data_IF_049939589279
#
_entry.id   IF_049939589279
#
_cell.length_a   1.000
_cell.length_b   1.000
_cell.length_c   1.000
_cell.angle_alpha   90.00
_cell.angle_beta   90.00
_cell.angle_gamma   90.00
#
_symmetry.space_group_name_H-M   'P 1'
#
loop_
_entity.id
_entity.type
_entity.pdbx_description
1 polymer ?
#
# COMPACT_ATOMS: atom_id res chain seq x y z
N UNK A 1 -33.11 -9.89 45.13
CA UNK A 1 -32.37 -9.50 43.33
C UNK A 1 -30.85 -9.61 43.85
N UNK A 2 -30.32 -10.84 43.29
CA UNK A 2 -29.06 -10.90 43.58
C UNK A 2 -28.38 -10.36 42.34
N UNK A 3 -27.65 -9.15 42.67
CA UNK A 3 -26.56 -8.95 41.97
C UNK A 3 -25.79 -10.27 41.06
N UNK A 4 -25.56 -10.13 39.68
CA UNK A 4 -24.63 -10.94 38.38
C UNK A 4 -23.23 -11.29 38.99
N UNK A 5 -22.82 -12.74 39.37
CA UNK A 5 -21.64 -12.40 39.98
C UNK A 5 -20.84 -12.29 38.80
N UNK A 6 -20.36 -11.04 39.03
CA UNK A 6 -18.99 -10.58 38.01
C UNK A 6 -17.71 -11.44 38.35
N UNK A 7 -17.21 -12.26 39.17
CA UNK A 7 -16.12 -13.23 39.23
C UNK A 7 -16.51 -13.94 38.50
N UNK A 8 -17.60 -15.10 37.91
CA UNK A 8 -17.56 -15.97 36.80
C UNK A 8 -16.94 -15.73 35.64
N UNK A 9 -17.17 -14.39 35.01
CA UNK A 9 -17.03 -13.91 34.11
C UNK A 9 -15.47 -13.69 33.86
N UNK A 10 -14.98 -12.91 34.99
CA UNK A 10 -13.36 -12.77 34.99
C UNK A 10 -12.48 -13.93 34.78
N UNK A 11 -12.86 -15.35 35.26
CA UNK A 11 -12.01 -15.95 35.69
C UNK A 11 -12.43 -16.79 34.42
N UNK A 12 -13.33 -17.08 33.40
CA UNK A 12 -13.63 -17.40 32.11
C UNK A 12 -12.84 -16.65 31.10
N UNK A 13 -12.64 -15.41 31.20
CA UNK A 13 -11.69 -14.58 30.45
C UNK A 13 -10.12 -14.68 30.30
N UNK A 14 -9.58 -14.50 31.70
CA UNK A 14 -8.60 -14.91 32.16
C UNK A 14 -8.00 -16.70 31.77
N UNK A 15 -8.97 -17.51 31.59
CA UNK A 15 -8.78 -18.95 31.10
C UNK A 15 -8.31 -18.63 29.46
N UNK A 16 -9.11 -17.79 29.00
CA UNK A 16 -9.48 -17.87 27.14
C UNK A 16 -7.92 -17.41 26.52
N UNK A 17 -7.39 -15.84 27.51
CA UNK A 17 -6.36 -15.44 27.65
C UNK A 17 -5.32 -16.20 27.79
N UNK A 18 -5.27 -17.08 28.96
CA UNK A 18 -4.15 -18.16 29.04
C UNK A 18 -3.58 -19.32 27.96
N UNK A 19 -5.15 -19.48 27.75
CA UNK A 19 -4.89 -20.57 26.26
C UNK A 19 -4.63 -20.46 25.38
N UNK A 20 -5.33 -18.92 24.52
CA UNK A 20 -4.84 -18.33 23.65
C UNK A 20 -2.91 -17.99 23.40
N UNK A 21 -2.40 -17.48 24.81
CA UNK A 21 -0.93 -17.76 24.64
C UNK A 21 0.13 -19.00 24.79
N UNK A 22 -0.56 -19.91 25.51
CA UNK A 22 0.21 -21.03 25.86
C UNK A 22 -0.06 -21.88 24.51
N UNK A 23 -1.04 -21.98 24.11
CA UNK A 23 -1.57 -22.85 22.16
C UNK A 23 -2.44 -21.82 21.58
N UNK A 24 -1.63 -20.87 20.67
CA UNK A 24 -1.89 -19.99 20.08
C UNK A 24 -2.38 -20.82 19.02
N UNK A 25 -2.10 -21.44 18.26
CA UNK A 25 -2.65 -22.60 16.88
C UNK A 25 -3.89 -23.35 17.00
N UNK A 26 -3.68 -23.30 18.29
CA UNK A 26 -5.03 -24.82 19.06
C UNK A 26 -6.22 -23.23 19.18
N UNK A 27 -6.08 -22.42 19.57
CA UNK A 27 -6.87 -21.44 19.94
C UNK A 27 -7.71 -20.95 18.48
N UNK A 28 -6.80 -20.72 17.63
CA UNK A 28 -6.94 -20.28 16.17
C UNK A 28 -8.04 -21.37 15.28
N UNK A 29 -7.59 -22.53 15.27
CA UNK A 29 -8.17 -23.80 15.08
C UNK A 29 -9.31 -24.21 15.17
N UNK A 30 -9.69 -23.52 16.18
CA UNK A 30 -11.12 -24.11 16.83
C UNK A 30 -12.02 -22.87 16.54
N UNK A 31 -11.32 -21.62 16.52
CA UNK A 31 -12.31 -20.72 15.51
C UNK A 31 -12.68 -20.81 14.05
N UNK A 32 -11.21 -21.46 13.39
CA UNK A 32 -11.77 -21.80 12.12
C UNK A 32 -12.39 -23.07 11.58
N UNK A 33 -12.99 -23.71 12.63
CA UNK A 33 -13.63 -24.77 12.73
C UNK A 33 -15.41 -25.15 13.13
N UNK A 34 -15.36 -23.08 13.29
CA UNK A 34 -16.51 -22.68 13.30
C UNK A 34 -16.35 -21.93 12.59
N UNK A 35 -15.79 -21.62 11.01
CA UNK A 35 -15.93 -20.56 10.37
C UNK A 35 -15.96 -19.28 10.23
N UNK A 36 -15.30 -18.71 11.96
CA UNK A 36 -15.37 -17.46 12.32
C UNK A 36 -14.08 -17.40 12.98
N UNK A 37 -13.57 -16.11 12.45
CA UNK A 37 -12.05 -15.73 13.26
C UNK A 37 -12.22 -15.02 14.68
N UNK A 38 -10.80 -14.64 15.27
CA UNK A 38 -11.40 -14.57 16.56
C UNK A 38 -11.74 -13.27 16.97
N UNK A 39 -11.56 -12.59 15.62
CA UNK A 39 -12.19 -11.07 15.22
C UNK A 39 -13.40 -10.83 14.75
N UNK A 40 -14.56 -12.16 14.76
CA UNK A 40 -15.34 -12.30 14.35
C UNK A 40 -15.85 -11.99 13.24
N UNK A 41 -14.74 -12.20 12.19
CA UNK A 41 -15.12 -11.91 10.77
C UNK A 41 -15.26 -13.16 10.07
N UNK A 42 -15.64 -13.56 8.94
CA UNK A 42 -15.60 -14.56 7.82
C UNK A 42 -14.34 -14.72 7.48
N UNK A 43 -13.99 -15.86 7.36
CA UNK A 43 -12.79 -16.07 6.50
C UNK A 43 -12.52 -15.35 5.00
N UNK A 44 -13.31 -15.43 4.34
CA UNK A 44 -12.71 -14.81 3.30
C UNK A 44 -13.33 -13.11 2.95
N UNK A 45 -13.71 -12.67 4.49
CA UNK A 45 -13.83 -11.08 4.25
C UNK A 45 -12.40 -9.96 5.13
N UNK A 46 -11.97 -9.10 4.36
CA UNK A 46 -11.03 -8.26 4.38
C UNK A 46 -11.17 -7.29 5.48
N UNK A 47 -10.76 -6.62 6.64
CA UNK A 47 -10.75 -5.92 7.14
C UNK A 47 -11.25 -4.40 6.75
N UNK A 48 -11.88 -3.28 7.71
CA UNK A 48 -12.42 -2.17 6.92
C UNK A 48 -11.23 -1.40 6.57
N UNK A 49 -11.26 -0.44 5.36
CA UNK A 49 -10.49 0.05 4.97
C UNK A 49 -11.51 1.30 4.72
N UNK A 50 -10.20 2.42 5.10
CA UNK A 50 -10.18 3.70 5.15
C UNK A 50 -8.94 4.57 4.20
N UNK A 51 -9.30 5.65 3.52
CA UNK A 51 -8.50 6.37 2.40
C UNK A 51 -8.66 7.98 3.13
N UNK A 52 -7.76 8.47 2.86
CA UNK A 52 -7.16 10.36 3.37
C UNK A 52 -6.45 10.71 2.19
N UNK A 53 -6.47 11.44 1.09
CA UNK A 53 -5.90 11.72 0.26
C UNK A 53 -5.35 13.28 0.98
N UNK A 54 -3.87 14.23 0.48
CA UNK A 54 -3.47 14.93 0.70
C UNK A 54 -2.36 15.20 2.02
N UNK A 55 -2.81 14.36 2.95
CA UNK A 55 -1.89 14.38 4.29
C UNK A 55 -0.64 14.61 4.63
N UNK A 56 -0.16 14.73 3.45
CA UNK A 56 1.60 16.00 3.64
C UNK A 56 1.23 17.14 2.86
N UNK A 57 0.86 18.29 3.42
CA UNK A 57 1.17 19.33 2.41
C UNK A 57 2.08 19.68 1.38
N UNK A 58 3.52 19.29 2.50
CA UNK A 58 4.56 19.73 1.50
C UNK A 58 4.70 18.40 0.18
N UNK A 59 4.02 17.62 0.12
CA UNK A 59 4.14 16.48 -1.28
C UNK A 59 3.58 16.86 -2.41
N UNK A 60 3.90 16.36 -3.58
CA UNK A 60 3.47 17.06 -4.71
C UNK A 60 1.83 15.46 -5.00
N UNK A 61 1.95 14.70 -4.21
CA UNK A 61 0.77 13.54 -4.41
C UNK A 61 1.36 12.67 -2.70
N UNK A 62 0.47 12.42 -2.01
CA UNK A 62 0.18 12.12 -0.80
C UNK A 62 -1.07 10.91 -0.20
N UNK A 63 -0.85 10.54 0.50
CA UNK A 63 -2.42 9.38 0.43
C UNK A 63 -1.95 8.64 2.13
N UNK A 64 -2.89 8.55 2.92
CA UNK A 64 -2.99 7.58 4.27
C UNK A 64 -3.62 6.46 4.11
N UNK A 65 -3.31 5.51 4.09
CA UNK A 65 -4.35 4.38 3.93
C UNK A 65 -3.70 3.36 4.89
N UNK A 66 -5.82 3.26 5.57
CA UNK A 66 -5.16 2.11 6.83
C UNK A 66 -6.52 1.26 6.52
N UNK A 67 -5.91 -0.10 7.12
CA UNK A 67 -6.38 -1.11 6.32
C UNK A 67 -7.03 -2.15 7.67
N UNK A 68 -7.68 -2.13 8.58
CA UNK A 68 -8.22 -2.44 10.03
C UNK A 68 -6.92 -1.48 11.17
N UNK A 69 -6.13 -2.05 11.37
CA UNK A 69 -5.22 -1.28 12.50
C UNK A 69 -4.11 -0.71 11.69
N UNK A 70 -3.79 -1.18 10.58
CA UNK A 70 -2.49 -1.33 9.77
C UNK A 70 -2.41 -0.13 9.02
N UNK A 71 -1.81 0.52 9.25
CA UNK A 71 -2.10 2.65 8.96
C UNK A 71 -0.06 2.65 7.98
N UNK A 72 -0.57 3.83 6.82
CA UNK A 72 0.96 3.42 6.01
C UNK A 72 0.41 4.88 5.13
N UNK A 73 1.13 5.64 5.66
CA UNK A 73 1.54 7.41 4.89
C UNK A 73 2.32 6.75 3.73
N UNK A 74 1.98 7.13 2.85
CA UNK A 74 2.34 7.49 1.60
C UNK A 74 2.88 9.21 1.03
N UNK A 75 4.21 9.62 0.19
CA UNK A 75 4.32 10.67 0.05
C UNK A 75 5.18 10.94 -0.81
N UNK A 76 4.87 11.50 -2.26
CA UNK A 76 5.57 11.42 -3.24
C UNK A 76 6.19 13.14 -3.55
N UNK A 77 7.53 13.26 -3.95
CA UNK A 77 8.35 14.13 -4.11
C UNK A 77 8.65 13.93 -5.49
N UNK A 78 8.86 15.25 -6.23
CA UNK A 78 9.09 14.98 -7.96
C UNK A 78 10.42 15.87 -7.92
N UNK A 79 11.50 15.41 -8.76
CA UNK A 79 12.57 16.13 -8.82
C UNK A 79 13.17 16.00 -10.31
N UNK A 80 13.50 17.28 -10.52
CA UNK A 80 14.17 17.15 -12.16
C UNK A 80 15.44 15.90 -12.38
N UNK A 81 15.43 14.95 -13.39
CA UNK A 81 16.89 14.52 -13.26
C UNK A 81 16.81 14.23 -15.22
N UNK A 82 18.77 14.21 -15.00
CA UNK A 82 18.98 13.84 -16.12
C UNK A 82 18.64 12.29 -16.69
N UNK A 83 17.64 12.11 -17.93
CA UNK A 83 17.32 10.79 -17.96
C UNK A 83 18.29 9.44 -18.81
N UNK A 84 18.28 8.49 -18.44
CA UNK A 84 18.95 7.70 -18.71
C UNK A 84 19.35 7.81 -20.53
N UNK A 85 20.49 7.49 -20.80
CA UNK A 85 21.20 7.37 -22.10
C UNK A 85 20.18 5.64 -22.61
N UNK A 86 19.91 5.16 -22.61
CA UNK A 86 18.66 3.71 -22.50
C UNK A 86 17.63 4.04 -23.07
N UNK A 87 16.71 5.35 -22.65
CA UNK A 87 15.40 5.94 -22.20
C UNK A 87 15.32 7.28 -22.15
N UNK A 88 16.28 8.16 -23.08
CA UNK A 88 16.08 9.39 -23.16
C UNK A 88 14.56 10.27 -23.17
N UNK A 89 13.74 9.40 -23.28
CA UNK A 89 11.95 9.82 -23.43
C UNK A 89 11.23 9.75 -21.94
N UNK A 90 12.31 9.26 -21.34
CA UNK A 90 11.32 7.93 -19.81
C UNK A 90 11.64 9.35 -18.52
N UNK A 91 10.92 9.14 -17.72
CA UNK A 91 11.42 9.50 -16.39
C UNK A 91 11.53 8.39 -15.16
N UNK A 92 11.69 8.96 -13.98
CA UNK A 92 12.03 7.19 -13.35
C UNK A 92 11.23 7.65 -12.07
N UNK A 93 11.24 6.39 -11.36
CA UNK A 93 10.26 6.20 -9.87
C UNK A 93 10.97 5.61 -9.49
N UNK A 94 11.86 5.98 -7.74
CA UNK A 94 12.34 5.74 -6.72
C UNK A 94 11.38 5.50 -5.69
N UNK A 95 11.27 4.15 -5.40
CA UNK A 95 10.01 3.68 -3.95
C UNK A 95 11.01 3.20 -2.65
N UNK A 96 11.04 3.80 -1.57
CA UNK A 96 11.10 4.02 -0.20
C UNK A 96 10.32 3.01 0.58
N UNK A 97 10.28 1.78 1.19
CA UNK A 97 10.01 1.46 2.39
C UNK A 97 10.45 1.47 3.72
N UNK A 98 9.43 2.04 4.86
CA UNK A 98 9.82 2.44 5.67
C UNK A 98 9.49 1.87 6.96
N UNK A 99 9.71 1.11 7.70
CA UNK A 99 9.01 0.20 9.11
C UNK A 99 10.13 1.11 10.09
N UNK A 100 9.80 2.39 10.79
CA UNK A 100 10.25 3.04 11.99
C UNK A 100 9.74 1.88 13.15
N UNK A 101 10.77 2.12 14.15
CA UNK A 101 10.05 1.32 15.67
C UNK A 101 9.03 1.47 15.94
N UNK A 102 8.52 2.86 15.70
CA UNK A 102 7.04 3.31 16.61
C UNK A 102 5.88 2.12 15.56
N UNK A 103 6.31 1.60 14.58
CA UNK A 103 5.20 1.02 14.02
C UNK A 103 5.16 -0.61 14.62
N UNK A 104 5.67 -1.41 15.22
CA UNK A 104 5.50 -2.86 16.04
C UNK A 104 6.88 -3.07 16.89
N UNK A 105 6.27 -3.32 17.89
CA UNK A 105 7.47 -3.52 18.59
C UNK A 105 8.67 -4.64 18.49
N UNK A 106 8.17 -5.54 17.69
CA UNK A 106 9.01 -6.63 16.63
C UNK A 106 10.20 -5.55 16.37
N UNK A 107 10.18 -4.35 15.79
CA UNK A 107 10.78 -3.33 15.04
C UNK A 107 12.02 -2.92 15.68
N UNK A 108 13.31 -3.30 15.91
CA UNK A 108 14.20 -2.88 16.80
C UNK A 108 14.79 -1.26 16.32
N UNK A 109 15.03 -0.62 17.38
CA UNK A 109 15.67 0.80 16.71
C UNK A 109 17.37 0.72 16.60
N UNK A 110 17.77 0.68 15.34
CA UNK A 110 19.13 1.56 15.00
C UNK A 110 19.29 -0.17 13.89
N UNK A 111 18.51 -0.97 14.15
CA UNK A 111 18.59 -1.75 13.22
C UNK A 111 17.32 -1.54 11.91
N UNK A 112 17.39 -1.62 10.46
CA UNK A 112 16.41 -2.03 9.33
C UNK A 112 15.62 -2.67 9.88
N UNK A 113 14.26 -2.58 9.47
CA UNK A 113 13.04 -3.85 9.24
C UNK A 113 13.56 -4.80 8.15
N UNK A 114 13.96 -6.29 8.36
CA UNK A 114 14.23 -7.17 7.44
C UNK A 114 12.70 -7.40 6.55
N UNK A 115 11.55 -7.02 6.26
CA UNK A 115 10.86 -7.22 5.82
C UNK A 115 10.69 -5.65 4.59
N UNK A 116 11.26 -4.15 5.24
CA UNK A 116 11.03 -2.79 4.41
C UNK A 116 11.64 -3.65 3.23
N UNK A 117 13.11 -3.96 2.97
CA UNK A 117 13.48 -4.08 1.36
C UNK A 117 12.81 -5.18 0.70
N UNK A 118 12.77 -5.95 1.31
CA UNK A 118 11.59 -6.62 0.34
C UNK A 118 10.27 -6.26 0.13
N UNK A 119 9.62 -5.45 0.83
CA UNK A 119 8.18 -4.97 0.38
C UNK A 119 8.47 -3.60 -0.40
N UNK A 120 9.41 -3.14 -0.54
CA UNK A 120 10.41 -2.11 -1.52
C UNK A 120 10.59 -2.48 -2.86
N UNK A 121 11.01 -3.59 -2.80
CA UNK A 121 11.10 -4.47 -4.44
C UNK A 121 10.23 -4.94 -5.13
N UNK A 122 9.60 -5.21 -4.02
CA UNK A 122 7.80 -5.81 -3.99
C UNK A 122 6.97 -4.89 -5.31
N UNK A 123 6.80 -3.67 -4.32
CA UNK A 123 5.95 -2.54 -4.70
C UNK A 123 6.73 -2.21 -6.09
N UNK A 124 7.86 -2.10 -6.17
CA UNK A 124 8.62 -1.46 -7.55
C UNK A 124 8.76 -2.43 -8.64
N UNK A 125 8.57 -3.73 -8.54
CA UNK A 125 8.03 -4.63 -9.64
C UNK A 125 6.92 -4.82 -9.77
N UNK A 126 5.70 -4.67 -8.67
CA UNK A 126 4.28 -4.31 -9.05
C UNK A 126 3.94 -3.28 -10.03
N UNK A 127 4.43 -2.17 -9.58
CA UNK A 127 4.24 -0.71 -10.05
C UNK A 127 4.54 -0.85 -11.29
N UNK A 128 5.94 -1.37 -11.97
CA UNK A 128 6.33 -1.73 -13.57
C UNK A 128 5.46 -2.78 -13.88
N UNK A 129 5.06 -3.50 -13.49
CA UNK A 129 4.12 -4.83 -14.33
C UNK A 129 3.31 -4.57 -14.29
N UNK A 130 2.59 -3.55 -13.51
CA UNK A 130 1.13 -3.17 -14.08
C UNK A 130 0.93 -2.47 -14.89
N UNK A 131 1.90 -1.78 -15.59
CA UNK A 131 2.03 -0.73 -16.36
C UNK A 131 1.00 0.74 -15.66
N UNK A 132 0.92 0.82 -14.75
CA UNK A 132 -0.01 1.91 -13.78
C UNK A 132 0.52 3.22 -14.34
N UNK A 133 1.66 3.64 -14.48
CA UNK A 133 2.16 4.84 -14.56
C UNK A 133 3.39 4.79 -16.17
N UNK A 134 2.95 5.12 -17.49
CA UNK A 134 3.36 6.10 -18.44
C UNK A 134 4.43 6.68 -18.29
N UNK A 135 6.12 6.47 -18.04
CA UNK A 135 7.36 6.79 -17.82
C UNK A 135 7.39 8.40 -18.89
N UNK A 136 6.82 8.00 -19.98
CA UNK A 136 7.03 8.96 -21.07
C UNK A 136 6.41 10.28 -20.55
N UNK A 137 5.19 9.95 -19.76
CA UNK A 137 4.68 11.01 -19.14
C UNK A 137 5.43 12.15 -18.13
N UNK A 138 6.56 11.23 -17.80
CA UNK A 138 7.47 12.21 -17.05
C UNK A 138 8.37 12.50 -17.34
N UNK A 139 8.58 12.64 -18.90
CA UNK A 139 9.78 13.44 -19.50
C UNK A 139 8.99 14.60 -19.80
N UNK A 140 10.27 15.86 -19.76
CA UNK A 140 9.98 16.81 -19.59
C UNK A 140 10.85 17.51 -21.30
N UNK A 141 12.25 17.35 -21.27
CA UNK A 141 12.83 17.41 -22.76
C UNK A 141 13.36 16.23 -22.53
N UNK A 142 13.46 15.83 -24.08
CA UNK A 142 13.77 13.95 -24.46
C UNK A 142 15.14 14.51 -24.38
N UNK A 143 16.01 13.60 -23.89
CA UNK A 143 17.73 13.52 -23.61
C UNK A 143 17.98 14.86 -22.68
N UNK A 144 17.39 15.13 -22.25
CA UNK A 144 18.31 16.37 -21.07
C UNK A 144 17.51 16.44 -19.99
N UNK A 145 15.86 16.00 -19.51
CA UNK A 145 15.86 16.57 -18.73
C UNK A 145 14.17 15.83 -18.68
N UNK A 146 13.93 15.03 -17.38
CA UNK A 146 12.70 14.10 -17.26
C UNK A 146 12.51 14.01 -15.44
N UNK A 147 11.13 14.01 -14.87
CA UNK A 147 10.99 13.34 -14.19
C UNK A 147 11.98 12.29 -12.77
N UNK A 148 12.12 12.34 -11.88
CA UNK A 148 12.21 11.56 -11.02
C UNK A 148 11.02 11.53 -10.11
N UNK A 149 10.08 11.11 -9.36
CA UNK A 149 9.24 10.46 -8.60
C UNK A 149 9.71 9.92 -7.34
N UNK A 150 10.10 10.72 -5.80
CA UNK A 150 10.27 9.34 -5.07
C UNK A 150 9.45 9.00 -4.23
N UNK A 151 8.84 8.16 -4.65
CA UNK A 151 7.82 7.50 -3.45
C UNK A 151 8.58 7.02 -2.12
N UNK A 152 8.28 7.98 -0.96
CA UNK A 152 8.66 7.57 0.36
C UNK A 152 7.53 6.93 0.89
N UNK A 153 7.51 5.34 1.66
CA UNK A 153 6.34 4.70 2.10
C UNK A 153 6.35 5.01 3.79
N UNK A 154 6.02 5.27 4.71
CA UNK A 154 6.04 5.22 6.07
C UNK A 154 5.04 4.35 7.00
N UNK A 155 5.42 2.80 7.21
CA UNK A 155 4.39 2.09 8.27
C UNK A 155 4.40 2.88 9.55
N UNK A 156 3.13 3.54 9.74
CA UNK A 156 2.90 3.64 11.00
C UNK A 156 2.60 2.97 12.17
N UNK A 157 1.74 2.01 11.51
CA UNK A 157 1.21 0.98 12.44
C UNK A 157 0.97 -0.33 11.74
N UNK A 158 1.60 -1.60 12.40
CA UNK A 158 2.04 -2.84 11.34
C UNK A 158 0.91 -3.97 12.07
N UNK A 159 -0.43 -4.37 11.52
CA UNK A 159 -0.69 -4.91 12.01
C UNK A 159 -1.10 -6.10 10.69
N UNK A 160 -0.31 -7.29 10.23
CA UNK A 160 -0.39 -7.72 9.25
C UNK A 160 -0.94 -7.04 7.61
N UNK A 161 -0.71 -7.77 6.68
CA UNK A 161 -0.70 -7.44 5.32
C UNK A 161 -0.41 -5.86 4.81
N UNK A 162 1.44 -5.93 5.11
CA UNK A 162 1.73 -4.78 5.28
C UNK A 162 2.13 -4.49 3.80
N UNK A 163 2.03 -5.19 2.33
CA UNK A 163 2.15 -4.96 1.39
C UNK A 163 0.99 -4.64 0.70
N UNK A 164 -0.06 -4.95 1.18
CA UNK A 164 -1.69 -4.51 0.99
C UNK A 164 -1.90 -2.95 1.24
N UNK A 165 -2.28 -3.12 2.46
CA UNK A 165 -1.74 -1.41 2.65
C UNK A 165 -0.86 -0.38 2.27
N UNK A 166 0.43 -1.14 1.93
CA UNK A 166 1.47 -0.06 1.17
C UNK A 166 0.93 0.03 -0.39
N UNK A 167 0.53 -1.21 -0.77
CA UNK A 167 0.29 -1.08 -2.39
C UNK A 167 -0.91 -0.09 -2.58
N UNK A 168 -1.99 0.01 -1.38
CA UNK A 168 -3.14 0.56 -1.55
C UNK A 168 -2.41 2.07 -1.52
N UNK A 169 -1.79 2.55 -0.38
CA UNK A 169 -1.67 3.94 -0.45
C UNK A 169 -0.52 4.30 -1.23
N UNK A 170 0.38 3.66 -1.94
CA UNK A 170 1.04 3.88 -3.24
C UNK A 170 0.35 4.39 -4.05
N UNK A 171 -0.65 3.31 -4.34
CA UNK A 171 -1.89 3.70 -5.99
C UNK A 171 -2.44 5.09 -5.61
N UNK A 172 -3.11 5.23 -4.28
CA UNK A 172 -3.63 6.89 -4.04
C UNK A 172 -2.79 8.07 -3.56
N UNK A 173 -1.35 8.01 -3.42
CA UNK A 173 -0.48 9.13 -3.27
C UNK A 173 -0.50 9.43 -4.67
N UNK A 174 -0.16 8.26 -5.73
CA UNK A 174 -0.17 8.71 -7.32
C UNK A 174 -1.71 8.89 -8.43
N UNK A 175 -2.69 8.67 -7.45
CA UNK A 175 -4.15 9.36 -7.88
C UNK A 175 -3.94 10.70 -7.44
N UNK A 176 -3.56 11.34 -6.27
CA UNK A 176 -3.29 12.75 -5.82
C UNK A 176 -2.05 13.27 -6.22
N UNK A 177 -1.43 12.89 -7.18
CA UNK A 177 -0.61 13.55 -7.50
C UNK A 177 -0.43 14.50 -8.57
N UNK A 178 0.03 15.68 -8.34
CA UNK A 178 -0.04 16.59 -9.39
C UNK A 178 1.35 17.21 -9.68
N UNK A 179 1.66 17.09 -10.67
CA UNK A 179 3.39 17.48 -11.70
C UNK A 179 3.38 18.99 -11.45
N UNK A 180 4.44 19.22 -10.21
CA UNK A 180 4.53 20.60 -10.59
C UNK A 180 5.13 21.56 -12.08
N UNK A 181 4.84 22.48 -11.87
CA UNK A 181 5.21 23.89 -13.10
C UNK A 181 6.90 23.85 -12.79
N UNK A 182 7.48 23.88 -14.37
CA UNK A 182 9.21 23.71 -14.23
C UNK A 182 9.06 25.67 -15.45
N UNK A 183 10.12 26.04 -15.17
CA UNK A 183 10.72 27.05 -15.71
C UNK A 183 12.14 26.66 -16.49
N UNK A 184 12.70 27.19 -17.53
CA UNK A 184 13.99 27.11 -18.13
C UNK A 184 14.93 28.20 -18.16
N UNK A 185 15.19 28.56 -16.97
CA UNK A 185 16.78 29.25 -16.37
C UNK A 185 17.40 30.00 -17.78
N UNK A 186 17.78 31.17 -17.56
CA UNK A 186 18.54 31.82 -18.80
C UNK A 186 19.86 30.88 -19.43
N UNK A 187 20.37 30.38 -18.61
CA UNK A 187 21.42 29.12 -18.68
C UNK A 187 21.11 27.48 -18.99
N UNK A 188 20.08 27.58 -19.08
CA UNK A 188 19.52 26.43 -19.79
C UNK A 188 19.35 25.28 -18.51
N UNK A 189 19.04 25.46 -17.46
CA UNK A 189 18.70 24.38 -16.52
C UNK A 189 17.18 24.61 -16.25
N UNK A 190 16.67 23.73 -15.75
CA UNK A 190 15.10 23.22 -15.39
C UNK A 190 15.01 23.71 -14.10
N UNK A 191 14.27 24.56 -13.34
CA UNK A 191 14.06 24.91 -12.06
C UNK A 191 12.44 24.88 -12.02
N UNK A 192 12.32 24.21 -10.29
CA UNK A 192 11.05 24.31 -9.85
C UNK A 192 10.83 25.72 -9.97
N UNK A 193 9.18 26.00 -10.39
CA UNK A 193 8.85 27.19 -9.81
C UNK A 193 7.75 26.74 -8.31
N UNK A 194 8.43 27.86 -7.59
CA UNK A 194 7.52 27.70 -5.63
C UNK A 194 6.92 28.64 -6.12
N UNK A 195 5.92 28.45 -5.27
CA UNK A 195 5.12 29.50 -5.45
C UNK A 195 4.78 30.67 -4.76
N UNK A 196 5.77 30.87 -3.52
CA UNK A 196 6.28 32.00 -2.79
C UNK A 196 7.37 33.22 -4.07
N UNK A 197 7.47 32.41 -5.15
CA UNK A 197 7.82 33.57 -6.02
C UNK A 197 6.94 34.54 -6.79
N UNK A 198 6.34 34.35 -6.60
CA UNK A 198 5.01 35.45 -7.54
C UNK A 198 5.36 36.71 -7.35
N UNK A 199 6.48 36.98 -6.72
CA UNK A 199 6.50 38.37 -7.04
C UNK A 199 7.82 38.82 -8.06
N UNK A 200 8.34 38.35 -8.30
CA UNK A 200 9.83 38.27 -9.48
C UNK A 200 9.17 38.18 -10.31
N UNK A 201 8.72 38.88 -11.81
CA UNK A 201 8.72 38.81 -13.50
C UNK A 201 10.01 38.70 -13.82
N UNK A 202 10.70 37.23 -13.75
CA UNK A 202 11.25 36.97 -14.61
C UNK A 202 10.76 36.19 -15.86
N UNK A 203 10.65 36.88 -16.68
CA UNK A 203 10.38 37.02 -18.51
C UNK A 203 10.93 35.05 -18.81
N UNK A 204 10.98 34.06 -17.32
CA UNK A 204 11.51 32.62 -17.98
C UNK A 204 10.13 31.87 -18.65
N UNK A 205 10.04 31.85 -19.99
CA UNK A 205 9.04 30.97 -20.85
C UNK A 205 8.91 29.44 -19.93
N UNK A 206 7.85 29.23 -19.22
CA UNK A 206 7.65 27.91 -18.54
C UNK A 206 7.47 26.59 -19.45
N UNK A 207 8.12 25.58 -19.20
CA UNK A 207 8.55 24.40 -20.01
C UNK A 207 7.35 23.60 -20.01
N UNK A 208 6.04 24.13 -18.72
CA UNK A 208 4.82 23.20 -18.82
C UNK A 208 4.09 24.33 -17.69
N UNK A 209 2.88 24.52 -18.48
CA UNK A 209 2.18 25.69 -18.11
C UNK A 209 1.22 25.93 -17.11
N UNK A 210 1.04 24.32 -16.52
CA UNK A 210 -0.05 24.66 -16.00
C UNK A 210 0.04 22.84 -14.91
N UNK A 211 -0.44 22.70 -13.70
CA UNK A 211 -0.11 21.57 -13.08
C UNK A 211 -1.01 20.28 -13.61
N UNK A 212 -0.33 19.27 -13.87
CA UNK A 212 -0.73 18.17 -15.01
C UNK A 212 -1.18 16.96 -13.67
N UNK A 213 -2.52 16.46 -14.07
CA UNK A 213 -2.43 15.15 -12.98
C UNK A 213 -2.18 13.90 -13.95
N UNK A 214 -1.46 13.16 -13.20
CA UNK A 214 -0.85 12.40 -13.88
C UNK A 214 -1.55 10.79 -14.58
N UNK A 215 -1.70 10.46 -15.60
CA UNK A 215 -2.98 9.15 -16.49
C UNK A 215 -2.43 8.14 -15.36
N UNK A 216 -2.90 7.41 -14.80
CA UNK A 216 -3.18 6.45 -14.44
C UNK A 216 -4.06 5.07 -15.01
N UNK A 217 -2.96 4.08 -15.56
CA UNK A 217 -4.12 2.98 -16.00
C UNK A 217 -3.29 1.21 -15.06
N UNK A 218 -4.18 0.65 -15.51
CA UNK A 218 -4.21 -0.50 -15.08
C UNK A 218 -3.67 -0.61 -13.52
N UNK A 219 -4.81 0.21 -12.75
CA UNK A 219 -4.10 0.08 -11.18
C UNK A 219 -3.93 -1.11 -10.66
N UNK A 220 -2.87 -1.55 -10.13
CA UNK A 220 -2.93 -2.63 -9.17
C UNK A 220 -3.39 -2.67 -7.94
N UNK A 221 -4.01 -3.75 -7.30
CA UNK A 221 -4.54 -3.78 -6.27
C UNK A 221 -4.00 -5.12 -5.82
N UNK A 222 -4.24 -5.37 -4.38
CA UNK A 222 -3.83 -6.63 -3.75
C UNK A 222 -4.76 -7.34 -2.97
N UNK A 223 -4.14 -8.50 -2.70
CA UNK A 223 -5.40 -9.30 -1.16
C UNK A 223 -3.89 -10.36 -0.66
N UNK A 224 -3.39 -10.20 0.42
CA UNK A 224 -3.16 -11.30 1.07
C UNK A 224 -3.60 -12.38 1.70
N UNK A 225 -3.49 -13.53 1.07
CA UNK A 225 -4.38 -14.60 2.03
C UNK A 225 -3.47 -15.45 2.97
N UNK A 226 -3.82 -16.22 4.10
CA UNK A 226 -3.38 -17.10 4.49
C UNK A 226 -3.77 -18.58 4.06
N UNK A 227 -2.84 -19.55 4.17
CA UNK A 227 -3.49 -21.04 3.64
C UNK A 227 -3.57 -21.73 4.53
N UNK A 228 -4.22 -22.82 5.43
CA UNK A 228 -3.84 -23.38 6.77
C UNK A 228 -4.68 -24.46 6.51
N UNK A 229 -4.56 -25.89 6.36
CA UNK A 229 -5.05 -26.92 5.55
C UNK A 229 -5.94 -26.31 4.55
N UNK A 230 -7.23 -27.03 5.12
CA UNK A 230 -8.48 -26.40 3.65
C UNK A 230 -9.14 -25.18 3.83
N UNK A 231 -8.32 -23.89 4.96
CA UNK A 231 -8.90 -22.73 4.65
C UNK A 231 -8.05 -21.95 4.17
N UNK A 232 -9.00 -20.95 3.87
CA UNK A 232 -8.38 -19.73 3.27
C UNK A 232 -8.96 -18.17 3.89
N UNK A 233 -7.79 -17.68 4.78
CA UNK A 233 -7.98 -16.28 5.57
C UNK A 233 -7.63 -15.12 4.77
N UNK A 234 -8.76 -14.33 3.75
CA UNK A 234 -8.17 -12.82 3.41
C UNK A 234 -7.91 -11.92 3.95
N UNK A 235 -6.77 -11.01 4.32
CA UNK A 235 -6.21 -9.33 4.94
C UNK A 235 -6.06 -10.62 6.46
N UNK A 236 -4.75 -11.19 6.40
CA UNK A 236 -4.92 -11.49 7.91
C UNK A 236 -4.07 -10.30 8.64
N UNK A 237 -4.37 -10.72 10.16
CA UNK A 237 -3.40 -9.67 11.05
C UNK A 237 -2.27 -10.10 11.42
N UNK A 238 -1.64 -9.49 11.95
CA UNK A 238 0.09 -9.95 12.18
C UNK A 238 -0.08 -10.94 13.53
N UNK A 239 -0.62 -11.46 14.31
CA UNK A 239 -0.89 -12.14 15.22
C UNK A 239 -1.31 -13.83 13.98
N UNK A 240 -2.25 -13.99 13.27
CA UNK A 240 -2.48 -14.67 12.24
C UNK A 240 -1.35 -15.29 11.57
N UNK A 241 -0.61 -14.15 10.47
CA UNK A 241 0.91 -14.19 10.00
C UNK A 241 1.71 -15.12 11.04
N UNK A 242 2.12 -14.50 12.32
CA UNK A 242 2.86 -15.23 13.08
C UNK A 242 2.47 -16.95 13.28
N UNK A 243 1.41 -16.92 13.47
CA UNK A 243 1.47 -18.90 13.53
C UNK A 243 1.05 -19.03 12.35
N UNK A 244 0.52 -18.83 11.05
CA UNK A 244 0.35 -19.85 10.18
C UNK A 244 1.43 -19.07 9.00
N UNK A 245 1.77 -19.57 8.86
CA UNK A 245 3.43 -19.07 7.96
C UNK A 245 3.17 -19.03 6.33
N UNK A 246 1.95 -19.33 5.75
CA UNK A 246 1.88 -20.03 4.20
C UNK A 246 0.88 -18.52 3.69
N UNK A 247 1.16 -17.78 3.90
CA UNK A 247 0.98 -16.77 3.01
C UNK A 247 1.25 -16.68 1.33
N UNK A 248 -0.27 -15.97 0.79
CA UNK A 248 -0.14 -15.70 -0.86
C UNK A 248 -0.85 -14.67 -0.89
N UNK A 249 -0.17 -13.52 -1.86
CA UNK A 249 -0.65 -12.59 -2.19
C UNK A 249 -0.80 -12.78 -3.64
N UNK A 250 -2.04 -11.97 -3.98
CA UNK A 250 -2.07 -11.82 -5.59
C UNK A 250 -2.48 -10.32 -5.57
N UNK A 251 -2.24 -10.63 -6.72
CA UNK A 251 -1.94 -8.70 -7.32
C UNK A 251 -2.85 -8.59 -8.36
N UNK A 252 -4.19 -7.83 -9.01
CA UNK A 252 -4.84 -7.84 -9.90
C UNK A 252 -5.07 -6.31 -10.30
N UNK A 253 -5.46 -6.14 -11.43
CA UNK A 253 -5.40 -4.56 -11.95
C UNK A 253 -6.92 -4.48 -11.53
N UNK A 254 -7.35 -3.00 -12.50
CA UNK A 254 -8.35 -2.41 -12.02
C UNK A 254 -9.34 -3.56 -13.28
N UNK A 255 -8.95 -3.87 -14.36
CA UNK A 255 -9.67 -4.73 -14.84
C UNK A 255 -9.35 -6.45 -14.66
N UNK A 256 -9.28 -6.74 -13.56
CA UNK A 256 -9.00 -7.96 -13.02
C UNK A 256 -8.09 -8.62 -13.65
N UNK A 257 -7.25 -8.64 -14.41
CA UNK A 257 -6.17 -8.87 -15.06
C UNK A 257 -4.91 -9.31 -13.78
N UNK A 258 -4.69 -10.78 -14.01
CA UNK A 258 -3.66 -10.89 -12.87
C UNK A 258 -2.27 -10.25 -13.16
N UNK A 259 -1.76 -9.34 -12.67
CA UNK A 259 -0.16 -8.55 -12.55
C UNK A 259 0.33 -9.43 -11.80
N UNK A 260 0.39 -9.86 -10.50
CA UNK A 260 1.36 -10.61 -10.12
C UNK A 260 0.89 -11.66 -8.85
N UNK A 261 1.97 -12.89 -8.90
CA UNK A 261 1.50 -13.65 -7.75
C UNK A 261 2.68 -13.94 -6.72
N UNK A 262 2.67 -13.86 -5.54
CA UNK A 262 3.64 -13.94 -4.46
C UNK A 262 3.54 -15.19 -3.58
N UNK A 263 4.49 -15.74 -3.69
CA UNK A 263 4.43 -16.87 -2.06
C UNK A 263 5.46 -17.71 -1.61
N UNK A 264 6.32 -16.51 -0.63
CA UNK A 264 7.36 -16.48 -0.12
C UNK A 264 7.91 -17.81 0.67
N UNK A 265 7.09 -18.46 1.03
CA UNK A 265 7.23 -19.94 1.70
C UNK A 265 5.98 -20.29 2.30
N UNK A 266 6.75 -21.31 3.16
CA UNK A 266 5.48 -21.88 4.54
C UNK A 266 5.52 -23.24 3.57
N UNK A 267 4.73 -24.17 4.48
CA UNK A 267 4.48 -25.68 4.14
C UNK A 267 3.28 -26.03 3.68
N UNK A 268 2.71 -25.24 3.56
CA UNK A 268 1.52 -25.75 2.35
C UNK A 268 1.54 -25.13 1.40
N UNK A 269 1.11 -26.53 0.75
CA UNK A 269 0.92 -26.69 -0.82
C UNK A 269 -0.39 -25.52 -1.19
N UNK A 270 0.21 -24.49 -2.54
CA UNK A 270 -0.68 -24.11 -3.11
C UNK A 270 -1.11 -25.23 -4.16
N UNK A 271 -2.48 -25.74 -3.96
CA UNK A 271 -3.02 -26.29 -5.03
C UNK A 271 -3.87 -25.34 -5.91
N UNK A 272 -4.13 -25.88 -7.47
CA UNK A 272 -4.72 -24.94 -8.16
C UNK A 272 -6.36 -24.70 -7.87
N UNK A 273 -6.63 -25.51 -7.07
CA UNK A 273 -8.03 -24.67 -6.32
C UNK A 273 -8.17 -23.57 -5.46
N UNK A 274 -7.02 -23.79 -4.20
CA UNK A 274 -6.48 -22.49 -3.60
C UNK A 274 -6.38 -21.46 -4.05
N UNK A 275 -5.58 -21.50 -5.40
CA UNK A 275 -5.49 -20.45 -5.81
C UNK A 275 -6.56 -19.55 -6.93
N UNK A 276 -6.99 -20.63 -7.05
CA UNK A 276 -8.29 -20.45 -7.74
C UNK A 276 -9.55 -19.06 -6.96
N UNK A 277 -9.56 -19.35 -6.06
CA UNK A 277 -10.46 -19.04 -4.68
C UNK A 277 -9.63 -18.04 -4.26
N UNK A 278 -8.21 -17.73 -4.23
CA UNK A 278 -7.62 -16.33 -3.72
C UNK A 278 -8.06 -15.14 -4.42
N UNK A 279 -7.89 -15.96 -5.83
CA UNK A 279 -8.07 -15.14 -6.98
C UNK A 279 -9.31 -14.67 -7.04
N UNK A 280 -10.55 -15.65 -6.75
CA UNK A 280 -11.70 -14.82 -6.74
C UNK A 280 -11.79 -14.02 -5.49
N UNK A 281 -11.52 -14.58 -4.47
CA UNK A 281 -11.37 -13.02 -2.94
C UNK A 281 -10.64 -12.06 -3.37
N UNK A 282 -9.83 -11.88 -4.22
CA UNK A 282 -8.90 -10.93 -4.86
C UNK A 282 -9.92 -10.21 -5.63
N UNK A 283 -10.75 -10.64 -6.62
CA UNK A 283 -11.21 -9.89 -7.80
C UNK A 283 -12.46 -9.32 -6.77
N UNK A 284 -12.85 -9.91 -5.82
CA UNK A 284 -14.00 -9.63 -4.76
C UNK A 284 -13.77 -8.06 -4.40
N UNK A 285 -12.25 -8.07 -3.45
CA UNK A 285 -11.58 -7.00 -2.63
C UNK A 285 -11.33 -5.92 -3.80
N UNK A 286 -10.91 -5.82 -4.88
CA UNK A 286 -10.26 -5.52 -6.23
C UNK A 286 -11.91 -4.09 -6.37
N UNK A 287 -12.90 -4.47 -6.25
CA UNK A 287 -14.21 -3.44 -6.54
C UNK A 287 -14.20 -3.04 -5.40
N UNK A 288 -14.14 -3.40 -4.19
CA UNK A 288 -14.08 -2.48 -2.69
C UNK A 288 -13.51 -1.29 -2.92
N UNK A 289 -11.77 -1.90 -2.92
CA UNK A 289 -11.02 -0.66 -3.07
C UNK A 289 -11.06 0.24 -4.02
N UNK A 290 -11.45 -0.40 -5.33
CA UNK A 290 -11.67 0.73 -6.55
C UNK A 290 -12.46 1.98 -5.71
N UNK A 291 -13.89 1.02 -5.29
CA UNK A 291 -15.13 2.19 -4.86
C UNK A 291 -14.34 3.54 -3.86
N UNK A 292 -13.76 2.92 -3.06
CA UNK A 292 -13.07 3.37 -2.21
C UNK A 292 -12.42 4.65 -2.53
N UNK A 293 -11.37 4.12 -3.35
CA UNK A 293 -10.23 4.96 -4.43
C UNK A 293 -11.14 6.20 -5.05
N UNK A 294 -12.12 5.89 -5.46
CA UNK A 294 -12.78 6.96 -6.02
C UNK A 294 -13.89 7.39 -6.01
N UNK A 295 -14.66 6.87 -5.02
CA UNK A 295 -15.40 7.81 -3.72
C UNK A 295 -14.23 8.73 -2.74
N UNK A 296 -13.25 8.69 -2.42
CA UNK A 296 -12.24 9.17 -2.14
C UNK A 296 -11.69 10.42 -3.00
N UNK A 297 -11.41 10.36 -3.90
CA UNK A 297 -11.28 11.32 -5.19
C UNK A 297 -11.84 11.87 -5.45
N UNK A 298 -13.36 11.62 -5.51
CA UNK A 298 -14.71 12.76 -5.98
C UNK A 298 -14.84 13.37 -4.69
N UNK A 299 -14.60 12.98 -3.45
CA UNK A 299 -14.35 13.89 -2.28
C UNK A 299 -14.05 15.32 -2.49
N UNK A 300 -12.57 15.06 -3.19
CA UNK A 300 -11.83 16.03 -3.04
C UNK A 300 -12.09 17.28 -4.25
N UNK A 301 -12.81 17.07 -5.10
CA UNK A 301 -12.89 17.51 -6.08
C UNK A 301 -14.33 18.74 -6.10
N UNK A 302 -14.76 18.67 -4.79
CA UNK A 302 -16.12 19.53 -4.25
C UNK A 302 -15.64 20.70 -2.81
N UNK A 303 -14.16 20.35 -1.92
CA UNK A 303 -13.89 21.39 -1.54
C UNK A 303 -12.75 22.27 -2.36
#
# INVERSE_FOLDING_TARGET
>A
MGLPDASGDLSSEMEVDAFRRLFPLRYFERHLSESIRPDARPLGRARDTTLALGAVASAHGSALAKIGSTTMLAAIKMEVMTPSTESPDEGSIAIDFHMPPICSPIVRPGRPAEAAPVISKQLSDTISSSGMINLKELSLVSGKAAWMAYLDIYCLDADGALFDAALLSAVAAFSHLQIPIVSLNDDGKIELISEEDDGAKLEVEPVNKEKRKLTLSGIPFSLTCILHKNYILADPTAEEESIMETAVTVVLDSSSRLVSFYKPGGPVLAHTSAVQDCVALTRQRVKELQNILDETLSGMEID
#
